data_IF_333152531201
#
_entry.id   IF_333152531201
#
_cell.length_a   1.000
_cell.length_b   1.000
_cell.length_c   1.000
_cell.angle_alpha   90.00
_cell.angle_beta   90.00
_cell.angle_gamma   90.00
#
_symmetry.space_group_name_H-M   'P 1'
#
loop_
_entity.id
_entity.type
_entity.pdbx_description
1 polymer ?
#
# COMPACT_ATOMS: atom_id res chain seq x y z
N UNK A 1 4.75 -2.77 17.64
CA UNK A 1 5.31 -1.82 16.89
C UNK A 1 4.82 -1.45 15.55
N UNK A 2 5.27 -0.35 14.71
CA UNK A 2 4.47 0.38 13.44
C UNK A 2 4.67 -0.38 12.57
N UNK A 3 4.48 -0.99 11.43
CA UNK A 3 4.55 -1.89 10.43
C UNK A 3 5.17 -0.43 9.37
N UNK A 4 5.89 -1.36 9.06
CA UNK A 4 7.72 -0.91 7.91
C UNK A 4 8.19 0.15 8.28
N UNK A 5 8.47 -0.07 9.74
CA UNK A 5 9.28 0.52 10.08
C UNK A 5 10.55 0.97 11.09
N UNK A 6 10.87 1.85 11.19
CA UNK A 6 12.94 1.46 11.63
C UNK A 6 12.69 1.46 12.85
N UNK A 7 13.12 0.89 13.67
CA UNK A 7 13.36 0.37 15.24
C UNK A 7 15.09 0.39 15.48
N UNK A 8 15.51 0.71 16.84
CA UNK A 8 16.41 0.32 17.51
C UNK A 8 16.23 0.40 18.94
N UNK A 9 16.72 -0.16 19.70
CA UNK A 9 16.80 -0.54 21.32
C UNK A 9 18.18 -0.34 22.16
N UNK A 10 17.68 -0.01 23.21
CA UNK A 10 18.55 0.13 24.22
C UNK A 10 18.07 -0.91 25.68
N UNK A 11 18.92 -1.73 26.40
CA UNK A 11 18.55 -2.48 27.48
C UNK A 11 18.97 -1.93 28.52
N UNK A 12 18.31 -1.65 29.73
CA UNK A 12 18.91 -1.17 31.17
C UNK A 12 18.80 -2.60 31.74
N UNK A 13 19.68 -3.02 33.02
CA UNK A 13 19.92 -3.81 34.21
C UNK A 13 18.99 -3.07 35.67
N UNK A 14 17.81 -4.37 36.17
CA UNK A 14 17.60 -3.72 37.28
C UNK A 14 17.52 -4.58 38.17
N UNK A 15 17.93 -4.06 39.38
CA UNK A 15 18.27 -4.70 40.91
C UNK A 15 17.81 -4.48 42.20
N UNK A 16 17.91 -4.62 42.98
CA UNK A 16 17.10 -4.39 44.21
C UNK A 16 18.19 -2.62 45.07
N UNK A 17 19.32 -2.73 44.21
CA UNK A 17 19.86 -1.12 44.39
C UNK A 17 19.99 -0.47 43.87
N UNK A 18 19.15 -0.70 42.52
CA UNK A 18 18.78 0.38 41.08
C UNK A 18 19.12 -0.06 39.87
N UNK A 19 19.09 1.04 39.05
CA UNK A 19 19.03 0.40 37.46
C UNK A 19 20.40 0.85 37.31
N UNK A 20 21.17 0.50 35.92
CA UNK A 20 22.27 0.21 35.11
C UNK A 20 21.89 1.53 34.62
N UNK A 21 22.95 1.80 33.65
CA UNK A 21 22.88 3.03 32.56
C UNK A 21 22.62 2.16 31.19
N UNK A 22 21.96 2.27 30.23
CA UNK A 22 21.59 1.76 28.90
C UNK A 22 22.48 1.37 28.66
N UNK A 23 22.16 0.32 27.48
CA UNK A 23 23.18 -0.28 26.54
C UNK A 23 23.36 0.91 25.80
N UNK A 24 24.78 0.51 24.95
CA UNK A 24 24.80 0.79 23.62
C UNK A 24 24.03 0.77 22.94
N UNK A 25 23.25 1.43 21.60
CA UNK A 25 22.00 0.94 20.54
C UNK A 25 22.19 -0.63 20.31
N UNK A 26 21.24 -1.00 19.70
CA UNK A 26 21.12 -2.30 19.02
C UNK A 26 21.75 -1.39 17.17
N UNK A 27 21.23 -2.93 16.16
CA UNK A 27 21.27 -2.63 15.08
C UNK A 27 19.97 -1.87 14.61
N UNK A 28 19.96 -1.26 13.39
CA UNK A 28 18.29 -0.75 13.61
C UNK A 28 18.07 -2.42 12.87
N UNK A 29 16.63 -2.21 12.48
CA UNK A 29 15.73 -3.50 12.13
C UNK A 29 14.28 -2.61 11.62
N UNK A 30 13.88 -3.45 10.32
CA UNK A 30 12.38 -2.71 10.16
C UNK A 30 11.56 -3.59 10.32
N UNK A 31 10.76 -3.32 10.89
CA UNK A 31 9.29 -4.13 10.95
C UNK A 31 8.76 -4.66 9.92
N UNK A 32 8.27 -5.83 10.07
CA UNK A 32 7.27 -6.86 8.84
C UNK A 32 6.29 -4.99 7.84
N UNK A 33 6.27 -5.66 7.34
CA UNK A 33 5.11 -5.13 6.23
C UNK A 33 3.75 -5.73 6.54
N UNK A 34 2.36 -4.83 6.95
CA UNK A 34 1.34 -5.11 6.56
C UNK A 34 0.28 -4.78 5.34
N UNK A 35 -0.92 -5.21 5.20
CA UNK A 35 -1.50 -4.91 4.11
C UNK A 35 -1.93 -3.12 4.63
N UNK A 36 -2.12 -3.00 3.69
CA UNK A 36 -2.82 -0.60 3.80
C UNK A 36 -3.65 -0.60 4.57
N UNK A 37 -3.77 0.10 5.47
CA UNK A 37 -5.51 0.01 6.09
C UNK A 37 -5.80 1.42 5.77
N UNK A 38 -5.12 2.61 5.03
CA UNK A 38 -5.75 3.55 4.26
C UNK A 38 -6.16 2.89 2.85
N UNK A 39 -7.12 4.04 2.41
CA UNK A 39 -7.69 4.13 1.33
C UNK A 39 -7.26 5.46 0.22
N UNK A 40 -6.68 5.00 -1.39
CA UNK A 40 -7.08 6.48 -1.21
C UNK A 40 -8.66 7.19 -1.80
N UNK A 41 -8.88 8.37 -1.51
CA UNK A 41 -10.28 9.16 -1.32
C UNK A 41 -10.77 9.75 -2.84
N UNK A 42 -11.52 9.33 -3.48
CA UNK A 42 -12.03 9.43 -4.85
C UNK A 42 -12.48 11.04 -4.41
N UNK A 43 -12.08 11.92 -5.39
CA UNK A 43 -12.29 13.50 -5.32
C UNK A 43 -13.42 13.58 -6.42
N UNK A 44 -13.42 12.75 -7.65
CA UNK A 44 -13.89 13.15 -8.76
C UNK A 44 -13.96 11.90 -9.69
N UNK A 45 -15.43 11.62 -9.55
CA UNK A 45 -15.81 10.42 -10.79
C UNK A 45 -17.24 10.72 -11.30
N UNK A 46 -17.05 10.81 -12.95
CA UNK A 46 -18.08 11.46 -14.18
C UNK A 46 -17.95 10.07 -15.18
N UNK A 47 -18.65 10.12 -15.59
CA UNK A 47 -18.90 9.83 -17.05
C UNK A 47 -18.04 10.62 -18.10
N UNK A 48 -16.81 10.79 -18.92
CA UNK A 48 -16.96 11.40 -20.21
C UNK A 48 -17.11 11.04 -21.50
N UNK A 49 -17.80 9.91 -21.46
CA UNK A 49 -18.81 9.43 -22.68
C UNK A 49 -19.93 7.93 -22.21
N UNK A 50 -20.18 7.69 -23.30
CA UNK A 50 -21.12 6.74 -22.95
C UNK A 50 -20.74 5.08 -22.83
N UNK A 51 -19.22 5.47 -23.03
CA UNK A 51 -18.54 4.43 -22.55
C UNK A 51 -17.00 4.71 -21.73
N UNK A 52 -16.69 5.66 -21.31
CA UNK A 52 -16.26 6.39 -20.54
C UNK A 52 -16.08 6.84 -19.10
N UNK A 53 -15.31 6.68 -18.37
CA UNK A 53 -14.97 7.25 -16.74
C UNK A 53 -14.17 8.04 -16.75
N UNK A 54 -14.06 8.66 -16.13
CA UNK A 54 -13.20 9.39 -15.48
C UNK A 54 -13.00 9.39 -13.99
N UNK A 55 -11.80 9.30 -13.53
CA UNK A 55 -11.78 9.27 -11.51
C UNK A 55 -10.49 9.99 -11.69
N UNK A 56 -10.43 10.83 -10.22
CA UNK A 56 -9.24 11.16 -9.94
C UNK A 56 -9.68 11.07 -8.38
N UNK A 57 -8.11 11.02 -7.55
CA UNK A 57 -8.18 10.52 -6.37
C UNK A 57 -7.18 11.39 -5.41
N UNK A 58 -7.34 11.17 -4.14
CA UNK A 58 -6.07 11.56 -3.52
C UNK A 58 -5.33 10.17 -2.75
N UNK A 59 -3.81 10.68 -2.42
CA UNK A 59 -3.57 9.56 -2.14
C UNK A 59 -3.74 8.90 -0.31
N UNK A 60 -3.89 8.20 0.15
CA UNK A 60 -3.83 7.98 1.71
C UNK A 60 -3.16 8.07 2.61
N UNK A 61 -3.19 8.57 3.63
CA UNK A 61 -2.22 9.20 4.63
C UNK A 61 -1.24 8.00 4.04
N UNK A 62 0.43 8.27 4.36
CA UNK A 62 1.61 7.59 4.66
C UNK A 62 1.78 6.33 5.68
N UNK A 63 1.30 7.10 6.66
CA UNK A 63 0.79 5.83 7.89
C UNK A 63 -0.02 4.82 8.07
N UNK A 64 -0.73 5.50 6.82
CA UNK A 64 -1.64 4.11 6.58
C UNK A 64 -1.06 3.30 5.50
N UNK A 65 -0.62 3.34 4.50
CA UNK A 65 0.18 2.56 3.73
C UNK A 65 1.34 1.86 4.75
N UNK A 66 1.18 0.55 5.09
CA UNK A 66 1.71 -0.31 5.95
C UNK A 66 3.11 -1.13 5.22
N UNK A 67 3.74 -0.17 4.41
CA UNK A 67 4.43 -0.96 3.58
C UNK A 67 4.98 -0.43 2.37
N UNK A 68 5.88 -0.58 1.23
CA UNK A 68 6.46 0.13 0.20
C UNK A 68 5.39 0.54 -0.72
N UNK A 69 5.01 1.80 -1.07
CA UNK A 69 4.07 2.07 -1.86
C UNK A 69 4.73 1.58 -3.67
N UNK A 70 3.69 0.94 -4.50
CA UNK A 70 4.13 0.40 -5.48
C UNK A 70 3.04 1.21 -6.77
N UNK A 71 2.57 2.03 -5.99
CA UNK A 71 1.32 3.01 -7.32
C UNK A 71 -0.56 2.43 -6.73
N UNK A 72 -1.19 2.56 -8.19
CA UNK A 72 -2.38 2.11 -7.94
C UNK A 72 -3.10 0.94 -8.53
N UNK A 73 -4.08 0.32 -8.05
CA UNK A 73 -4.46 -0.39 -9.10
C UNK A 73 -6.02 -0.06 -8.88
N UNK A 74 -6.18 0.19 -10.75
CA UNK A 74 -7.60 0.38 -10.59
C UNK A 74 -8.52 -0.62 -11.31
N UNK A 75 -9.73 -1.06 -10.75
CA UNK A 75 -10.35 -2.38 -11.05
C UNK A 75 -11.76 -1.94 -11.43
N UNK A 76 -12.17 -2.01 -13.09
CA UNK A 76 -13.17 -1.25 -13.99
C UNK A 76 -14.05 -2.80 -14.35
N UNK A 77 -15.79 -2.22 -14.44
CA UNK A 77 -16.13 -3.47 -15.51
C UNK A 77 -16.52 -3.02 -17.13
N UNK A 78 -16.28 -3.26 -17.72
CA UNK A 78 -16.46 -2.94 -19.03
C UNK A 78 -18.23 -3.04 -19.50
N UNK A 79 -18.74 -1.71 -20.16
CA UNK A 79 -20.10 -1.45 -20.65
C UNK A 79 -20.33 -2.97 -21.48
N UNK A 80 -19.67 -3.61 -22.53
CA UNK A 80 -20.28 -4.35 -23.59
C UNK A 80 -20.18 -5.60 -23.10
N UNK A 81 -19.15 -6.30 -22.06
CA UNK A 81 -19.31 -8.19 -22.03
C UNK A 81 -20.29 -7.98 -21.11
N UNK A 82 -20.12 -9.43 -20.59
CA UNK A 82 -20.93 -10.50 -19.73
C UNK A 82 -20.78 -9.84 -18.21
N UNK A 83 -21.40 -9.48 -17.43
CA UNK A 83 -21.87 -9.10 -16.57
C UNK A 83 -20.52 -9.07 -14.99
N UNK A 84 -19.92 -10.02 -15.01
CA UNK A 84 -18.97 -10.76 -14.02
C UNK A 84 -17.45 -10.15 -14.79
N UNK A 85 -17.34 -9.29 -15.63
CA UNK A 85 -15.68 -9.35 -16.21
C UNK A 85 -15.65 -8.18 -15.39
N UNK A 86 -14.50 -8.11 -14.16
CA UNK A 86 -13.79 -7.00 -13.46
C UNK A 86 -12.63 -7.00 -14.38
N UNK A 87 -11.91 -5.94 -15.26
CA UNK A 87 -10.64 -5.86 -15.51
C UNK A 87 -9.70 -4.89 -14.30
N UNK A 88 -8.50 -4.91 -14.59
CA UNK A 88 -7.52 -4.41 -13.82
C UNK A 88 -6.30 -3.30 -14.39
N UNK A 89 -6.03 -2.45 -14.03
CA UNK A 89 -4.85 -1.41 -14.85
C UNK A 89 -3.97 -0.76 -13.60
N UNK A 90 -3.11 -1.12 -13.92
CA UNK A 90 -1.66 -0.61 -12.69
C UNK A 90 -1.31 0.81 -13.30
N UNK A 91 -1.24 1.57 -12.74
CA UNK A 91 -0.28 2.67 -12.23
C UNK A 91 1.09 2.54 -11.66
N UNK A 92 2.04 1.81 -12.23
CA UNK A 92 3.12 1.92 -11.24
C UNK A 92 3.93 2.91 -11.81
N UNK A 93 4.86 2.90 -10.77
CA UNK A 93 5.82 4.27 -10.29
C UNK A 93 7.20 4.46 -11.07
N UNK A 94 7.29 4.83 -11.97
CA UNK A 94 8.76 5.34 -12.36
C UNK A 94 8.71 7.50 -12.71
N UNK A 95 7.70 7.87 -12.50
CA UNK A 95 6.95 9.22 -12.83
C UNK A 95 6.27 9.71 -11.59
N UNK A 96 5.84 8.51 -10.37
CA UNK A 96 4.93 9.79 -9.39
C UNK A 96 5.91 9.60 -8.42
N UNK A 97 7.39 9.50 -8.57
CA UNK A 97 8.64 9.09 -7.62
C UNK A 97 9.36 10.88 -7.47
N UNK A 98 8.39 11.52 -7.13
CA UNK A 98 8.86 13.11 -7.20
C UNK A 98 8.74 13.95 -5.86
N UNK A 99 9.43 13.26 -5.00
CA UNK A 99 9.55 14.32 -3.72
C UNK A 99 8.09 13.80 -2.45
N UNK A 100 8.91 13.42 -0.98
CA UNK A 100 7.84 12.88 -0.21
C UNK A 100 6.86 14.72 0.55
N UNK A 101 6.46 14.82 -0.50
CA UNK A 101 5.67 16.01 -0.37
C UNK A 101 4.45 15.83 -1.28
N UNK A 102 4.36 15.49 -2.86
CA UNK A 102 3.82 16.05 -4.03
C UNK A 102 3.00 14.64 -4.71
N UNK A 103 2.65 13.78 -3.95
CA UNK A 103 1.38 12.74 -4.45
C UNK A 103 -0.08 13.13 -3.48
N UNK A 104 -0.20 14.77 -4.20
CA UNK A 104 -0.91 14.96 -3.43
C UNK A 104 -2.67 14.68 -4.52
N UNK A 105 -2.72 14.21 -5.79
CA UNK A 105 -3.84 14.15 -6.57
C UNK A 105 -3.09 13.39 -8.02
N UNK A 106 -4.27 11.96 -7.83
CA UNK A 106 -3.62 11.27 -8.98
C UNK A 106 -5.42 11.21 -10.27
N UNK A 107 -4.73 11.07 -11.60
CA UNK A 107 -6.17 10.97 -12.36
C UNK A 107 -6.15 9.55 -13.23
N UNK A 108 -7.43 8.98 -13.71
CA UNK A 108 -6.98 8.20 -14.60
C UNK A 108 -8.79 8.14 -15.43
N UNK A 109 -8.58 8.28 -16.54
CA UNK A 109 -9.71 7.94 -17.63
C UNK A 109 -9.61 6.68 -18.27
N UNK A 110 -10.91 5.75 -17.81
CA UNK A 110 -10.54 4.42 -18.60
C UNK A 110 -11.82 4.24 -19.64
N UNK A 111 -11.62 3.77 -20.67
CA UNK A 111 -12.29 3.54 -21.96
C UNK A 111 -12.89 2.22 -21.96
N UNK A 112 -14.04 2.01 -22.13
CA UNK A 112 -15.08 0.69 -22.10
C UNK A 112 -15.65 0.85 -20.96
N UNK A 113 -15.28 1.39 -19.64
CA UNK A 113 -15.95 1.49 -18.50
C UNK A 113 -17.53 1.66 -18.15
N UNK A 114 -18.05 1.48 -17.38
CA UNK A 114 -19.38 1.90 -16.52
C UNK A 114 -18.86 2.57 -15.36
N UNK A 115 -18.31 2.08 -14.69
CA UNK A 115 -17.81 1.87 -13.11
C UNK A 115 -16.59 1.87 -13.10
N UNK A 116 -15.62 2.68 -12.19
CA UNK A 116 -14.30 2.65 -11.56
C UNK A 116 -13.98 2.64 -10.11
N UNK A 117 -13.06 1.32 -9.48
CA UNK A 117 -12.55 1.88 -8.26
C UNK A 117 -10.98 2.03 -7.82
N UNK A 118 -10.41 2.49 -7.28
CA UNK A 118 -8.73 2.56 -7.20
C UNK A 118 -8.28 2.09 -5.91
N UNK A 119 -7.47 1.17 -5.50
CA UNK A 119 -6.52 1.01 -4.11
C UNK A 119 -5.40 1.26 -4.18
N UNK A 120 -4.70 1.30 -3.18
CA UNK A 120 -3.26 1.34 -3.01
C UNK A 120 -2.28 -0.12 -3.47
N UNK A 121 -1.20 -0.16 -4.68
CA UNK A 121 -0.69 -1.50 -5.02
C UNK A 121 0.32 -0.96 -3.66
N UNK A 122 0.71 -2.16 -3.07
CA UNK A 122 1.85 -2.56 -2.09
C UNK A 122 2.03 -4.12 -2.96
N UNK A 123 3.95 -4.03 -2.71
CA UNK A 123 4.11 -6.14 -2.78
C UNK A 123 2.67 -6.77 -2.09
N UNK A 124 2.25 -7.68 -1.80
CA UNK A 124 1.21 -8.45 -1.86
C UNK A 124 2.17 -9.28 -0.36
N UNK A 125 1.25 -9.11 0.47
CA UNK A 125 2.07 -9.68 1.88
C UNK A 125 1.69 -11.59 1.66
N UNK A 126 3.07 -12.01 1.07
CA UNK A 126 2.99 -13.44 1.06
C UNK A 126 3.49 -13.79 1.74
N UNK A 127 3.07 -13.94 2.70
CA UNK A 127 3.12 -15.44 3.88
C UNK A 127 1.79 -16.44 3.70
N UNK A 128 1.27 -16.25 2.81
CA UNK A 128 0.01 -17.37 2.07
C UNK A 128 0.72 -18.55 1.11
N UNK A 129 1.67 -17.82 0.58
CA UNK A 129 2.70 -18.76 -0.84
C UNK A 129 3.78 -19.57 -0.19
N UNK A 130 4.78 -19.54 0.60
CA UNK A 130 5.26 -20.23 1.37
C UNK A 130 4.99 -21.43 1.54
N UNK A 131 4.63 -22.22 1.30
CA UNK A 131 4.01 -24.10 2.01
C UNK A 131 5.09 -24.60 1.62
N UNK A 132 6.33 -24.13 2.19
CA UNK A 132 7.81 -25.16 2.01
C UNK A 132 8.52 -25.18 3.51
N UNK A 133 7.42 -26.11 4.71
CA UNK A 133 8.44 -26.78 5.31
C UNK A 133 7.88 -27.95 5.05
N UNK A 134 8.17 -28.91 4.18
CA UNK A 134 8.81 -30.31 4.19
C UNK A 134 9.55 -30.63 5.31
N UNK A 135 9.23 -31.08 6.55
CA UNK A 135 9.84 -31.93 7.06
C UNK A 135 9.77 -32.82 6.55
N UNK A 136 10.89 -33.74 5.98
CA UNK A 136 11.17 -35.02 6.23
C UNK A 136 12.33 -35.18 6.58
N UNK A 137 11.76 -36.32 8.07
CA UNK A 137 12.88 -37.34 8.59
C UNK A 137 13.48 -37.58 7.68
#
# INVERSE_FOLDING_TARGET
LQPFTVYSFRVIAVNKLGHSQPSKESYYFVTLREAPTGKPVTTIAHNTSATSVYISWKAPPPESILGEFLGYRITYRPRDYHTDDVKEIYIRDSAVEVRNDKIRFARARVAGASRASVRVLVPSGGLRDEQWMRLRR
#
